data_IF_956028010774
#
_entry.id   IF_956028010774
#
_cell.length_a   1.000
_cell.length_b   1.000
_cell.length_c   1.000
_cell.angle_alpha   90.00
_cell.angle_beta   90.00
_cell.angle_gamma   90.00
#
_symmetry.space_group_name_H-M   'P 1'
#
loop_
_entity.id
_entity.type
_entity.pdbx_description
1 polymer ?
#
# COMPACT_ATOMS: atom_id res chain seq x y z
N UNK A 1 3.16 21.23 -14.92
CA UNK A 1 2.93 19.88 -14.12
C UNK A 1 2.42 20.60 -12.35
N UNK A 2 3.25 22.08 -11.80
CA UNK A 2 2.52 22.52 -10.74
C UNK A 2 1.53 23.14 -10.94
N UNK A 3 0.68 23.67 -11.98
CA UNK A 3 -0.53 24.17 -13.27
C UNK A 3 -1.45 23.42 -13.04
N UNK A 4 -1.72 22.19 -13.03
CA UNK A 4 -2.36 21.00 -13.15
C UNK A 4 -3.03 20.40 -11.66
N UNK A 5 -2.19 20.69 -10.82
CA UNK A 5 -2.53 20.31 -9.85
C UNK A 5 -3.18 20.82 -8.57
N UNK A 6 -4.41 20.67 -8.35
CA UNK A 6 -5.59 21.16 -7.11
C UNK A 6 -4.61 21.29 -5.79
N UNK A 7 -4.28 22.18 -5.19
CA UNK A 7 -4.18 22.30 -4.16
C UNK A 7 -4.92 22.67 -2.99
N UNK A 8 -6.11 22.25 -3.29
CA UNK A 8 -7.99 22.66 -2.83
C UNK A 8 -8.10 21.21 -2.17
N UNK A 9 -7.87 20.17 -2.16
CA UNK A 9 -7.94 18.58 -1.91
C UNK A 9 -8.37 18.58 0.07
N UNK A 10 -9.42 18.98 0.00
CA UNK A 10 -9.51 19.03 1.07
C UNK A 10 -10.80 17.87 1.65
N UNK A 11 -11.11 17.33 3.25
CA UNK A 11 -12.38 17.00 3.29
C UNK A 11 -13.43 16.77 3.05
N UNK A 12 -13.82 18.40 2.62
CA UNK A 12 -15.15 18.62 2.25
C UNK A 12 -15.71 18.17 0.76
N UNK A 13 -14.19 18.80 -0.21
CA UNK A 13 -14.26 17.92 -1.60
C UNK A 13 -14.08 16.35 -1.65
N UNK A 14 -13.78 15.73 -0.34
CA UNK A 14 -14.03 14.09 -0.59
C UNK A 14 -15.18 13.43 -0.40
N UNK A 15 -15.94 14.67 0.79
CA UNK A 15 -17.70 14.59 0.83
C UNK A 15 -18.46 15.02 -0.40
N UNK A 16 -18.36 15.83 -1.04
CA UNK A 16 -18.76 16.65 -2.38
C UNK A 16 -18.26 15.32 -3.57
N UNK A 17 -17.46 14.24 -3.52
CA UNK A 17 -16.95 13.34 -4.31
C UNK A 17 -18.06 12.14 -3.83
N UNK A 18 -18.15 11.78 -2.66
CA UNK A 18 -18.76 11.10 -2.28
C UNK A 18 -20.50 10.53 -2.07
N UNK A 19 -20.48 12.51 -2.80
CA UNK A 19 -22.15 12.66 -3.39
C UNK A 19 -22.17 12.69 -4.58
N UNK A 20 -21.33 12.43 -5.65
CA UNK A 20 -21.78 12.39 -7.19
C UNK A 20 -21.30 10.96 -7.02
N UNK A 21 -20.63 10.07 -6.86
CA UNK A 21 -20.05 9.04 -6.92
C UNK A 21 -20.93 7.79 -5.96
N UNK A 22 -21.32 6.93 -6.77
CA UNK A 22 -21.98 6.24 -5.30
C UNK A 22 -21.26 4.70 -5.50
N UNK A 23 -20.82 4.25 -6.40
CA UNK A 23 -19.13 3.22 -6.49
C UNK A 23 -18.18 3.29 -5.54
N UNK A 24 -17.10 1.81 -5.83
CA UNK A 24 -16.17 2.05 -4.92
C UNK A 24 -15.41 3.09 -5.22
N UNK A 25 -14.92 3.64 -3.67
CA UNK A 25 -14.28 5.17 -3.25
C UNK A 25 -13.26 4.57 -2.83
N UNK A 26 -12.03 4.80 -3.32
CA UNK A 26 -10.85 4.91 -2.07
C UNK A 26 -10.16 6.46 -2.61
N UNK A 27 -9.57 6.88 -0.74
CA UNK A 27 -8.85 7.98 -0.99
C UNK A 27 -7.19 7.67 -0.57
N UNK A 28 -6.20 8.06 -1.79
CA UNK A 28 -4.96 7.70 -1.73
C UNK A 28 -4.10 8.52 -0.61
N UNK A 29 -2.67 8.17 0.00
CA UNK A 29 -1.80 9.15 0.18
C UNK A 29 -2.18 8.71 1.61
N UNK A 30 -2.85 8.39 2.61
CA UNK A 30 -3.14 8.43 3.98
C UNK A 30 -1.75 7.77 4.51
N UNK A 31 -1.59 8.27 5.55
CA UNK A 31 -0.04 7.87 6.60
C UNK A 31 -0.51 8.16 7.98
N UNK A 32 -1.64 8.52 8.57
CA UNK A 32 -1.87 9.06 9.93
C UNK A 32 -2.87 8.32 10.24
N UNK A 33 -3.12 7.83 10.77
CA UNK A 33 -3.91 6.88 11.63
C UNK A 33 -5.16 7.41 12.08
N UNK A 34 -5.34 8.88 12.31
CA UNK A 34 -6.47 9.78 12.53
C UNK A 34 -7.40 10.28 10.95
N UNK A 35 -6.69 10.16 10.03
CA UNK A 35 -6.88 10.26 8.78
C UNK A 35 -7.35 8.85 7.78
N UNK A 36 -7.33 8.15 8.25
CA UNK A 36 -7.45 6.79 8.11
C UNK A 36 -9.21 6.78 8.75
N UNK A 37 -9.26 7.17 9.96
CA UNK A 37 -10.60 6.69 10.31
C UNK A 37 -11.33 8.06 10.04
N UNK A 38 -10.95 8.92 9.93
CA UNK A 38 -11.77 10.69 8.78
C UNK A 38 -12.29 10.18 7.85
N UNK A 39 -11.40 9.09 7.22
CA UNK A 39 -11.56 8.68 5.27
C UNK A 39 -12.69 7.97 5.48
N UNK A 40 -12.72 6.92 6.44
CA UNK A 40 -13.58 5.95 6.34
C UNK A 40 -15.01 6.46 6.97
N UNK A 41 -14.75 7.09 8.06
CA UNK A 41 -16.00 8.21 8.51
C UNK A 41 -16.98 9.06 7.65
N UNK A 42 -15.80 9.97 6.38
CA UNK A 42 -16.48 10.00 5.34
C UNK A 42 -16.76 9.31 4.66
N UNK A 43 -17.07 8.12 4.80
CA UNK A 43 -17.76 7.06 3.28
C UNK A 43 -16.87 6.50 2.27
N UNK A 44 -16.12 6.40 3.01
CA UNK A 44 -14.61 5.68 1.78
C UNK A 44 -14.56 4.29 1.97
N UNK A 45 -14.46 3.65 0.47
CA UNK A 45 -14.54 2.18 0.80
C UNK A 45 -13.61 1.36 1.04
N UNK A 46 -12.01 1.88 0.74
CA UNK A 46 -11.12 1.89 1.17
C UNK A 46 -10.18 2.96 0.99
N UNK A 47 -8.36 2.61 1.57
CA UNK A 47 -7.86 3.91 1.96
C UNK A 47 -6.54 3.32 1.13
N UNK A 48 -5.32 3.88 0.69
CA UNK A 48 -4.41 3.44 0.14
C UNK A 48 -3.41 4.12 0.79
N UNK A 49 -2.94 3.51 1.58
CA UNK A 49 -1.06 4.21 2.22
C UNK A 49 0.12 4.21 1.68
N UNK A 50 0.17 5.67 1.05
CA UNK A 50 1.02 5.62 -0.29
C UNK A 50 2.31 7.02 0.50
N UNK A 51 3.26 7.35 0.07
CA UNK A 51 4.06 8.63 0.36
C UNK A 51 4.67 8.75 -1.65
N UNK A 52 3.58 8.20 -2.39
CA UNK A 52 3.79 7.79 -3.52
C UNK A 52 5.55 7.92 -3.96
N UNK A 53 5.93 7.02 -3.36
CA UNK A 53 7.18 7.02 -3.59
C UNK A 53 8.07 7.61 -3.20
N UNK A 54 8.10 8.41 -2.30
CA UNK A 54 8.89 9.26 -1.94
C UNK A 54 9.36 10.82 -3.02
N UNK A 55 8.32 11.22 -3.82
CA UNK A 55 8.27 11.83 -5.23
C UNK A 55 7.84 13.54 -4.71
N UNK A 56 6.60 13.33 -3.43
CA UNK A 56 5.75 14.58 -3.04
C UNK A 56 6.60 15.12 -1.89
N UNK A 57 7.19 14.02 -1.17
CA UNK A 57 7.46 14.83 0.25
C UNK A 57 8.61 14.12 0.47
N UNK A 58 9.85 14.37 0.27
CA UNK A 58 10.85 13.66 0.95
C UNK A 58 10.95 13.81 2.79
N UNK A 59 11.75 12.33 3.04
CA UNK A 59 11.41 12.18 4.54
C UNK A 59 10.12 11.71 5.15
N UNK A 60 9.13 11.67 4.19
CA UNK A 60 7.80 10.97 4.42
C UNK A 60 7.93 9.65 5.54
N UNK A 61 7.24 9.44 5.93
CA UNK A 61 7.18 8.43 6.80
C UNK A 61 7.16 7.20 6.23
N UNK A 62 7.72 5.87 5.75
CA UNK A 62 7.18 4.30 4.88
C UNK A 62 5.65 3.94 5.04
N UNK A 63 4.88 4.11 4.09
CA UNK A 63 3.46 3.23 4.25
C UNK A 63 3.80 2.04 5.24
N UNK A 64 4.69 1.03 5.04
CA UNK A 64 5.16 -0.32 6.03
C UNK A 64 5.08 -0.14 7.53
N UNK A 65 5.33 1.10 7.73
CA UNK A 65 5.91 1.39 9.32
C UNK A 65 4.84 1.87 9.86
N UNK A 66 3.77 2.01 9.46
CA UNK A 66 2.62 3.05 9.46
C UNK A 66 1.08 2.02 9.19
N UNK A 67 1.29 1.09 8.52
CA UNK A 67 0.25 -0.14 7.95
C UNK A 67 -0.38 -0.55 9.39
N UNK A 68 0.58 -1.59 10.52
CA UNK A 68 0.03 -1.88 11.11
C UNK A 68 -0.44 -0.96 11.90
N UNK A 69 -0.16 0.38 12.93
CA UNK A 69 -1.18 0.71 13.76
C UNK A 69 -2.47 1.05 13.11
N UNK A 70 -2.55 1.62 11.50
CA UNK A 70 -3.45 1.77 10.90
C UNK A 70 -4.77 0.84 10.49
N UNK A 71 -3.64 -0.18 10.98
CA UNK A 71 -4.84 -1.77 10.59
C UNK A 71 -5.72 -2.05 12.09
N UNK A 72 -5.05 -1.80 13.10
CA UNK A 72 -5.54 -1.66 14.26
C UNK A 72 -6.36 -1.12 14.83
N UNK A 73 -6.40 0.42 13.94
CA UNK A 73 -7.29 1.48 14.31
C UNK A 73 -8.23 1.52 13.64
N UNK A 74 -8.31 0.84 12.27
CA UNK A 74 -9.44 0.79 11.26
C UNK A 74 -10.52 -0.49 11.16
N UNK A 75 -9.72 -1.55 12.27
CA UNK A 75 -10.19 -2.83 12.28
C UNK A 75 -10.28 -4.02 11.27
N UNK A 76 -10.26 -5.10 11.31
CA UNK A 76 -10.18 -6.47 10.88
C UNK A 76 -10.77 -6.06 9.17
N UNK A 77 -12.01 -5.10 9.11
CA UNK A 77 -13.01 -5.63 7.81
C UNK A 77 -12.68 -3.98 6.92
N UNK A 78 -11.54 -2.85 7.29
CA UNK A 78 -11.46 -1.78 6.54
C UNK A 78 -10.87 -2.38 5.24
N UNK A 79 -10.89 -2.04 4.25
CA UNK A 79 -9.77 -2.43 2.98
C UNK A 79 -9.01 -1.17 2.89
N UNK A 80 -7.35 -1.96 2.91
CA UNK A 80 -6.35 -1.21 3.34
C UNK A 80 -5.71 -1.47 1.86
N UNK A 81 -5.30 -0.83 0.96
CA UNK A 81 -4.42 -0.59 0.10
C UNK A 81 -2.86 -0.12 0.34
N UNK A 82 -1.62 -0.68 -0.17
CA UNK A 82 -0.59 -0.04 0.12
C UNK A 82 0.51 0.05 -0.56
N UNK A 83 1.30 1.14 -1.02
CA UNK A 83 1.93 1.23 -1.77
C UNK A 83 3.45 1.65 -1.80
N UNK A 84 4.49 1.95 -2.57
CA UNK A 84 5.61 3.03 -2.23
C UNK A 84 6.71 1.92 -1.60
N UNK A 85 7.76 1.66 -2.96
CA UNK A 85 8.94 0.54 -2.54
C UNK A 85 8.77 -0.53 -2.64
N UNK A 86 7.25 -1.35 -2.50
CA UNK A 86 7.81 -2.23 -3.36
C UNK A 86 8.62 -3.06 -4.59
N UNK A 87 9.25 -3.85 -4.29
CA UNK A 87 10.17 -4.65 -5.56
C UNK A 87 10.24 -5.94 -5.46
N UNK A 88 10.34 -6.41 -4.29
CA UNK A 88 10.71 -7.73 -4.44
C UNK A 88 9.10 -8.54 -4.10
N UNK A 89 9.10 -9.97 -3.83
CA UNK A 89 7.74 -10.87 -3.55
C UNK A 89 7.96 -10.80 -2.38
N UNK A 90 9.08 -11.28 -1.86
CA UNK A 90 9.14 -10.63 -0.27
C UNK A 90 8.41 -9.56 0.47
N UNK A 91 8.36 -8.25 0.15
CA UNK A 91 7.90 -7.01 0.22
C UNK A 91 6.47 -7.40 0.83
N UNK A 92 5.62 -7.90 -0.38
CA UNK A 92 4.10 -7.93 -0.57
C UNK A 92 3.89 -8.80 0.47
N UNK A 93 4.60 -9.99 0.39
CA UNK A 93 4.17 -10.74 1.40
C UNK A 93 4.55 -10.58 2.67
N UNK A 94 5.57 -9.43 3.39
CA UNK A 94 4.97 -8.87 4.50
C UNK A 94 4.36 -7.86 4.71
N UNK A 95 3.94 -7.30 3.66
CA UNK A 95 2.47 -6.17 3.54
C UNK A 95 1.48 -6.93 4.32
N UNK A 96 1.21 -7.99 3.16
CA UNK A 96 0.17 -9.11 3.25
C UNK A 96 0.17 -9.23 4.98
N UNK A 97 0.88 -9.64 5.41
CA UNK A 97 1.43 -10.32 7.08
C UNK A 97 0.98 -9.35 7.99
N UNK A 98 1.14 -7.90 7.59
CA UNK A 98 0.68 -6.86 8.18
C UNK A 98 -0.67 -6.78 8.13
N UNK A 99 -1.36 -6.65 7.47
CA UNK A 99 -2.95 -6.67 7.37
C UNK A 99 -3.22 -5.68 5.80
N UNK A 100 -2.31 -5.28 4.49
CA UNK A 100 -2.62 -5.10 3.99
C UNK A 100 -3.71 -5.92 3.05
N UNK A 101 -4.67 -5.43 2.33
CA UNK A 101 -5.68 -6.48 1.30
C UNK A 101 -4.50 -6.76 0.47
N UNK A 102 -4.32 -5.75 -0.53
CA UNK A 102 -3.59 -5.86 -2.28
C UNK A 102 -2.04 -4.49 -1.25
N UNK A 103 -1.37 -4.57 -2.53
CA UNK A 103 0.09 -4.30 -3.04
C UNK A 103 -0.21 -3.40 -4.61
N UNK A 104 0.34 -2.11 -4.80
CA UNK A 104 0.22 -1.21 -6.02
C UNK A 104 1.50 -1.26 -6.20
N UNK A 105 1.81 -1.26 -7.38
CA UNK A 105 3.35 -1.91 -7.50
C UNK A 105 3.21 -0.85 -8.89
N UNK A 106 4.44 0.10 -8.83
CA UNK A 106 4.92 1.09 -9.76
C UNK A 106 6.14 0.53 -10.44
N UNK A 107 7.09 1.47 -10.12
CA UNK A 107 8.24 1.51 -10.60
C UNK A 107 9.27 0.10 -11.17
N UNK A 108 9.09 -1.43 -10.62
CA UNK A 108 9.13 -2.29 -11.04
C UNK A 108 8.48 -2.75 -12.85
N UNK A 109 7.18 -2.12 -12.53
CA UNK A 109 6.56 -2.57 -13.81
C UNK A 109 6.96 -1.68 -15.20
N UNK A 110 7.71 -0.21 -14.83
CA UNK A 110 7.20 0.53 -15.53
C UNK A 110 9.03 0.41 -15.72
N UNK A 111 10.14 -0.08 -15.32
CA UNK A 111 11.33 -0.60 -15.91
C UNK A 111 10.89 -1.89 -16.98
N UNK A 112 10.31 -2.66 -16.69
CA UNK A 112 9.67 -3.69 -17.47
C UNK A 112 9.22 -3.42 -18.65
N UNK A 113 8.10 -1.89 -18.58
CA UNK A 113 7.75 -1.64 -19.67
C UNK A 113 8.95 -0.73 -20.81
N UNK A 114 10.10 -0.40 -20.11
CA UNK A 114 11.12 0.74 -21.09
C UNK A 114 11.94 -0.68 -21.25
N UNK A 115 11.86 -1.63 -20.76
CA UNK A 115 13.15 -2.33 -21.24
C UNK A 115 12.73 -3.08 -22.80
N UNK A 116 11.31 -3.93 -22.67
CA UNK A 116 10.85 -4.72 -23.65
C UNK A 116 8.90 -4.71 -23.66
N UNK A 117 8.70 -3.48 -23.19
CA UNK A 117 7.27 -3.48 -23.48
C UNK A 117 6.59 -4.32 -22.47
N UNK A 118 5.08 -4.58 -23.48
CA UNK A 118 4.18 -5.46 -22.67
C UNK A 118 4.64 -6.52 -21.79
N UNK A 119 5.78 -7.14 -23.32
CA UNK A 119 6.29 -8.23 -22.66
C UNK A 119 7.02 -8.36 -21.45
N UNK A 120 7.99 -7.24 -21.40
CA UNK A 120 8.93 -6.88 -19.82
C UNK A 120 7.97 -6.18 -18.64
N UNK A 121 6.40 -5.58 -18.80
CA UNK A 121 5.73 -5.62 -17.70
C UNK A 121 5.58 -6.98 -17.30
N UNK A 122 4.91 -7.75 -17.97
CA UNK A 122 4.58 -9.20 -17.72
C UNK A 122 5.66 -9.41 -17.00
N UNK A 123 6.64 -9.71 -17.75
CA UNK A 123 7.87 -10.54 -16.55
C UNK A 123 8.00 -9.91 -15.23
N UNK A 124 8.09 -8.44 -15.02
CA UNK A 124 8.34 -8.09 -14.01
C UNK A 124 7.44 -8.70 -13.05
N UNK A 125 6.00 -8.62 -13.55
CA UNK A 125 5.08 -8.97 -12.31
C UNK A 125 5.25 -10.50 -12.02
N UNK A 126 5.23 -11.04 -13.16
CA UNK A 126 5.99 -12.71 -12.77
C UNK A 126 7.08 -12.88 -11.77
N UNK A 127 8.45 -11.61 -11.78
CA UNK A 127 8.83 -12.33 -10.82
C UNK A 127 8.55 -12.23 -9.67
N UNK A 128 7.77 -10.96 -9.12
CA UNK A 128 7.32 -10.85 -8.54
C UNK A 128 6.34 -11.65 -7.51
N UNK A 129 5.34 -12.15 -8.45
CA UNK A 129 4.35 -13.30 -8.36
C UNK A 129 5.24 -14.50 -7.55
N UNK A 130 6.08 -15.08 -8.46
CA UNK A 130 6.84 -15.99 -8.38
C UNK A 130 8.27 -15.94 -7.08
N UNK A 131 8.23 -14.93 -6.65
CA UNK A 131 9.01 -14.70 -5.48
C UNK A 131 7.83 -14.83 -4.24
N UNK A 132 7.14 -14.12 -4.40
CA UNK A 132 5.49 -14.58 -3.32
C UNK A 132 5.46 -16.27 -2.82
N UNK A 133 5.26 -17.32 -4.10
CA UNK A 133 4.80 -18.06 -4.34
C UNK A 133 6.36 -18.99 -3.55
N UNK A 134 7.18 -18.73 -3.31
CA UNK A 134 8.69 -18.99 -3.15
C UNK A 134 8.40 -19.13 -1.58
N UNK A 135 8.25 -17.49 -1.55
CA UNK A 135 8.35 -17.35 0.11
C UNK A 135 7.16 -17.86 0.81
N UNK A 136 5.82 -18.32 0.42
CA UNK A 136 4.93 -18.69 1.08
C UNK A 136 5.30 -20.05 1.40
N UNK A 137 5.82 -20.84 0.27
CA UNK A 137 6.31 -22.21 0.22
C UNK A 137 7.18 -22.36 1.68
N UNK A 138 8.33 -21.49 1.43
CA UNK A 138 9.21 -21.38 2.84
C UNK A 138 8.61 -21.00 3.99
N UNK A 139 7.40 -20.34 3.83
CA UNK A 139 6.79 -20.41 5.39
C UNK A 139 5.52 -21.34 5.94
N UNK A 140 5.85 -22.71 4.81
CA UNK A 140 4.59 -23.44 5.39
C UNK A 140 3.51 -22.96 5.14
N UNK A 141 2.90 -21.91 4.31
CA UNK A 141 1.84 -21.51 3.86
C UNK A 141 1.42 -22.00 2.42
N UNK A 142 0.05 -22.37 2.32
CA UNK A 142 -0.75 -22.66 1.18
C UNK A 142 -1.29 -21.74 0.52
N UNK A 143 -1.53 -20.97 1.29
CA UNK A 143 -2.64 -19.53 0.92
C UNK A 143 -1.96 -17.89 1.15
N UNK A 144 -2.17 -16.85 0.72
CA UNK A 144 -2.30 -15.52 1.60
C UNK A 144 -3.15 -15.28 2.77
N UNK A 145 -4.24 -16.36 3.04
CA UNK A 145 -4.91 -16.30 3.96
C UNK A 145 -3.92 -16.32 5.63
N UNK A 146 -3.18 -17.11 5.40
CA UNK A 146 -2.26 -17.84 6.19
C UNK A 146 -1.30 -16.75 7.04
N UNK A 147 -1.07 -15.37 5.90
CA UNK A 147 -0.23 -14.66 6.87
C UNK A 147 -0.79 -13.84 7.66
N UNK A 148 0.20 -13.41 8.45
CA UNK A 148 0.01 -12.79 9.74
C UNK A 148 1.13 -12.42 10.06
N UNK A 149 0.87 -11.21 11.31
CA UNK A 149 2.12 -10.91 11.48
C UNK A 149 3.31 -11.80 12.80
N UNK A 150 2.70 -13.07 12.89
CA UNK A 150 3.25 -14.17 13.71
C UNK A 150 4.37 -14.95 13.10
N UNK A 151 4.32 -14.46 11.79
CA UNK A 151 5.50 -15.27 10.68
C UNK A 151 6.84 -14.01 10.19
N UNK A 152 6.50 -12.51 10.80
CA UNK A 152 7.64 -11.69 11.36
C UNK A 152 8.28 -11.60 12.36
N UNK A 153 9.14 -11.28 12.26
CA UNK A 153 10.22 -10.93 13.65
C UNK A 153 10.52 -9.03 13.40
N UNK A 154 10.28 -8.23 13.72
CA UNK A 154 10.90 -6.58 13.91
C UNK A 154 11.89 -6.82 14.47
N UNK A 155 12.75 -6.26 13.99
CA UNK A 155 13.92 -5.72 14.56
C UNK A 155 14.36 -4.38 15.25
N UNK A 156 14.28 -4.31 16.80
CA UNK A 156 14.04 -3.28 17.08
C UNK A 156 15.06 -1.80 17.00
N UNK A 157 14.68 -0.75 15.96
CA UNK A 157 15.77 0.18 15.80
C UNK A 157 16.72 0.29 16.44
N UNK A 158 17.57 0.22 16.24
CA UNK A 158 19.03 0.18 16.83
C UNK A 158 18.90 1.33 17.69
N UNK A 159 18.82 1.30 18.72
CA UNK A 159 19.34 2.60 19.95
C UNK A 159 20.64 3.64 19.40
N UNK A 160 20.60 4.75 18.91
CA UNK A 160 21.25 5.76 18.41
C UNK A 160 23.00 5.71 18.32
N UNK A 161 23.70 5.76 17.16
CA UNK A 161 25.00 6.59 17.73
C UNK A 161 24.66 8.15 17.77
#
# INVERSE_FOLDING_TARGET
FAEQMDTHLDWATLHWIRTQWSGPLLIKGILAPEDARRAFAAGVDGIVLSNHGGRQLDGSVSPMEVLQEIRQCCGPDAVILIDSGFRRGTDVVKALALGANGVLIGRPVLYGVAAFGEAGAKQALNIILQEMDRTLAQLGCTSIAQLGPHLLRFQPAMAGF
#
